data_IF_574575700366
#
_entry.id   IF_574575700366
#
_cell.length_a   1.000
_cell.length_b   1.000
_cell.length_c   1.000
_cell.angle_alpha   90.00
_cell.angle_beta   90.00
_cell.angle_gamma   90.00
#
_symmetry.space_group_name_H-M   'P 1'
#
loop_
_entity.id
_entity.type
_entity.pdbx_description
1 polymer ?
#
# COMPACT_ATOMS: atom_id res chain seq x y z
N UNK A 1 -30.99 8.15 14.99
CA UNK A 1 -29.68 7.00 14.46
C UNK A 1 -28.56 7.77 13.65
N UNK A 2 -27.62 7.88 14.02
CA UNK A 2 -26.43 8.38 13.15
C UNK A 2 -26.48 7.14 12.75
N UNK A 3 -26.87 7.14 10.78
CA UNK A 3 -25.98 6.40 10.33
C UNK A 3 -24.67 6.88 9.81
N UNK A 4 -23.56 5.81 11.18
CA UNK A 4 -22.07 5.89 10.22
C UNK A 4 -22.47 5.39 8.96
N UNK A 5 -21.85 6.28 7.99
CA UNK A 5 -21.11 6.14 6.55
C UNK A 5 -20.01 5.27 7.19
N UNK A 6 -19.87 4.53 7.05
CA UNK A 6 -18.08 3.81 7.31
C UNK A 6 -17.93 4.18 6.08
N UNK A 7 -16.75 5.02 6.33
CA UNK A 7 -15.82 5.26 4.98
C UNK A 7 -15.26 4.16 4.79
N UNK A 8 -15.88 3.28 3.12
CA UNK A 8 -15.52 2.17 2.82
C UNK A 8 -14.24 2.93 1.22
N UNK A 9 -13.09 2.32 1.72
CA UNK A 9 -11.87 2.53 1.29
C UNK A 9 -11.76 1.38 0.24
N UNK A 10 -11.22 1.33 -0.90
CA UNK A 10 -11.68 0.71 -2.63
C UNK A 10 -10.00 0.76 -3.01
N UNK A 11 -9.24 0.00 -2.70
CA UNK A 11 -7.88 -0.02 -3.04
C UNK A 11 -7.58 -1.26 -4.38
N UNK A 12 -7.86 -0.93 -5.26
CA UNK A 12 -7.36 -1.74 -6.83
C UNK A 12 -5.97 -1.91 -7.37
N UNK A 13 -5.69 -2.97 -7.52
CA UNK A 13 -3.88 -3.50 -7.90
C UNK A 13 -3.88 -4.06 -9.25
N UNK A 14 -3.43 -3.29 -9.85
CA UNK A 14 -3.04 -4.04 -11.46
C UNK A 14 -1.64 -4.53 -10.99
N UNK A 15 -1.66 -6.10 -11.29
CA UNK A 15 -0.32 -7.28 -11.62
C UNK A 15 -0.12 -7.97 -12.62
N UNK A 16 1.21 -8.47 -12.86
CA UNK A 16 1.51 -9.53 -14.03
C UNK A 16 1.66 -10.57 -12.83
N UNK A 17 1.39 -10.61 -11.76
CA UNK A 17 1.76 -11.88 -10.75
C UNK A 17 0.84 -11.88 -9.37
N UNK A 18 -0.78 -11.53 -9.64
CA UNK A 18 -1.31 -11.29 -9.32
C UNK A 18 -1.25 -12.59 -7.55
N UNK A 19 -0.50 -13.71 -7.33
CA UNK A 19 -0.67 -14.49 -6.82
C UNK A 19 0.45 -14.42 -5.52
N UNK A 20 0.94 -13.31 -5.99
CA UNK A 20 2.12 -12.91 -4.88
C UNK A 20 1.46 -11.98 -3.73
N UNK A 21 0.01 -11.07 -4.14
CA UNK A 21 -0.69 -10.45 -3.49
C UNK A 21 -2.00 -11.25 -2.38
N UNK A 22 -1.90 -12.54 -2.54
CA UNK A 22 -2.89 -12.97 -1.94
C UNK A 22 -3.05 -13.82 -0.54
N UNK A 23 -1.25 -13.84 -0.25
CA UNK A 23 -1.33 -14.07 1.58
C UNK A 23 -0.74 -12.84 2.35
N UNK A 24 -0.73 -11.35 1.80
CA UNK A 24 -0.87 -10.13 2.63
C UNK A 24 -1.99 -9.83 2.54
N UNK A 25 -3.11 -9.76 2.11
CA UNK A 25 -4.41 -9.34 2.69
C UNK A 25 -5.44 -10.15 3.10
N UNK A 26 -4.93 -11.35 3.29
CA UNK A 26 -5.57 -12.47 3.81
C UNK A 26 -5.39 -12.83 5.44
N UNK A 27 -4.63 -12.05 6.24
CA UNK A 27 -4.13 -12.26 7.21
C UNK A 27 -4.45 -11.02 8.17
N UNK A 28 -4.19 -10.71 9.78
CA UNK A 28 -4.44 -9.54 10.36
C UNK A 28 -5.40 -8.99 10.45
N UNK A 29 -4.52 -7.68 10.42
CA UNK A 29 -4.99 -6.25 10.23
C UNK A 29 -5.83 -6.39 8.97
N UNK A 30 -5.19 -5.90 7.95
CA UNK A 30 -6.15 -6.00 6.80
C UNK A 30 -7.24 -7.16 6.50
N UNK A 31 -7.07 -8.45 6.89
CA UNK A 31 -8.02 -9.11 6.75
C UNK A 31 -9.45 -8.98 7.98
N UNK A 32 -9.28 -8.40 8.94
CA UNK A 32 -9.89 -7.63 9.48
C UNK A 32 -10.88 -6.60 9.21
N UNK A 33 -10.21 -5.55 8.57
CA UNK A 33 -10.60 -4.50 7.71
C UNK A 33 -11.51 -5.02 6.77
N UNK A 34 -11.00 -5.93 5.76
CA UNK A 34 -11.52 -6.46 4.69
C UNK A 34 -12.92 -7.01 5.21
N UNK A 35 -13.09 -8.07 6.28
CA UNK A 35 -13.91 -8.42 6.85
C UNK A 35 -15.44 -7.53 7.35
N UNK A 36 -14.46 -6.83 7.68
CA UNK A 36 -15.71 -5.56 8.67
C UNK A 36 -16.38 -4.59 7.39
N UNK A 37 -15.81 -4.97 6.10
CA UNK A 37 -16.25 -3.86 5.12
C UNK A 37 -15.66 -2.31 4.95
N UNK A 38 -14.63 -2.30 5.77
CA UNK A 38 -13.76 -0.89 5.75
C UNK A 38 -12.89 -0.65 4.99
N UNK A 39 -12.28 -1.94 4.46
CA UNK A 39 -11.35 -1.78 3.25
C UNK A 39 -11.92 -2.92 2.32
N UNK A 40 -11.71 -2.62 0.89
CA UNK A 40 -11.96 -3.42 -0.40
C UNK A 40 -10.64 -3.74 -1.08
N UNK A 41 -10.10 -4.92 -0.97
CA UNK A 41 -8.39 -4.68 -2.15
C UNK A 41 -8.84 -5.90 -3.41
N UNK A 42 -8.81 -5.02 -4.06
CA UNK A 42 -8.86 -6.40 -5.79
C UNK A 42 -7.71 -6.39 -6.36
N UNK A 43 -7.53 -7.45 -6.76
CA UNK A 43 -6.07 -7.79 -7.52
C UNK A 43 -6.68 -8.02 -9.04
N UNK A 44 -6.02 -7.35 -9.70
CA UNK A 44 -6.28 -7.14 -11.09
C UNK A 44 -4.94 -7.90 -11.90
N UNK A 45 -5.55 -9.33 -12.47
CA UNK A 45 -4.72 -9.77 -13.88
C UNK A 45 -4.33 -9.09 -14.68
N UNK A 46 -3.36 -8.00 -15.34
CA UNK A 46 -3.11 -7.44 -16.16
C UNK A 46 -2.84 -8.42 -17.49
N UNK A 47 -2.90 -9.71 -17.65
CA UNK A 47 -3.51 -10.62 -18.77
C UNK A 47 -4.35 -10.81 -19.25
N UNK A 48 -5.96 -10.67 -18.45
CA UNK A 48 -6.80 -10.82 -18.75
C UNK A 48 -7.41 -9.34 -19.81
N UNK A 49 -6.22 -8.16 -19.92
CA UNK A 49 -6.98 -7.20 -20.57
C UNK A 49 -6.09 -7.35 -21.77
N UNK A 50 -5.33 -8.59 -22.22
CA UNK A 50 -4.45 -8.01 -23.38
C UNK A 50 -5.09 -9.17 -24.33
N UNK A 51 -5.12 -8.79 -25.96
CA UNK A 51 -5.78 -8.96 -26.83
C UNK A 51 -4.76 -10.51 -27.45
N UNK A 52 -3.30 -9.97 -27.15
CA UNK A 52 -1.93 -10.82 -27.86
C UNK A 52 -2.25 -11.74 -27.72
N UNK A 53 -1.50 -12.78 -28.31
CA UNK A 53 -1.73 -14.18 -28.23
C UNK A 53 -1.12 -14.81 -26.94
N UNK A 54 -1.19 -15.57 -26.22
CA UNK A 54 -0.55 -16.02 -25.06
C UNK A 54 -0.65 -15.09 -23.66
N UNK A 55 -1.51 -14.40 -23.82
CA UNK A 55 -2.01 -13.01 -23.05
C UNK A 55 -0.42 -12.38 -22.81
N UNK A 56 0.01 -12.12 -23.87
CA UNK A 56 1.36 -11.18 -23.77
C UNK A 56 1.29 -9.54 -23.27
N UNK A 57 1.80 -8.94 -22.11
CA UNK A 57 1.84 -8.19 -21.89
C UNK A 57 3.04 -6.73 -21.49
N UNK A 58 3.96 -7.66 -22.19
CA UNK A 58 5.15 -7.14 -22.36
C UNK A 58 6.31 -7.29 -23.11
N UNK A 59 6.88 -6.57 -24.24
CA UNK A 59 7.69 -6.40 -25.44
C UNK A 59 9.04 -6.06 -25.06
N UNK A 60 9.34 -5.97 -26.75
CA UNK A 60 11.13 -4.79 -26.59
C UNK A 60 10.68 -3.30 -26.58
N UNK A 61 11.51 -2.21 -25.75
CA UNK A 61 11.47 -1.19 -25.98
C UNK A 61 11.81 -0.78 -27.25
N UNK A 62 11.15 0.17 -27.76
CA UNK A 62 11.80 0.93 -29.25
C UNK A 62 13.60 1.43 -28.70
N UNK A 63 14.12 1.90 -29.82
CA UNK A 63 15.25 1.79 -29.17
C UNK A 63 16.65 1.23 -29.06
N UNK A 64 16.28 -0.34 -28.62
CA UNK A 64 16.75 -1.59 -28.18
C UNK A 64 17.62 -1.29 -26.31
N UNK A 65 18.40 -2.34 -26.71
CA UNK A 65 18.62 -2.53 -25.04
C UNK A 65 18.01 -3.94 -24.27
N UNK A 66 18.69 -4.55 -23.25
CA UNK A 66 18.12 -5.71 -22.69
C UNK A 66 16.73 -5.19 -21.76
N UNK A 67 16.28 -6.71 -21.74
CA UNK A 67 14.95 -6.34 -20.93
C UNK A 67 13.97 -5.69 -22.00
N UNK A 68 12.55 -6.65 -21.33
CA UNK A 68 11.00 -6.20 -21.71
C UNK A 68 10.70 -4.97 -20.94
N UNK A 69 9.85 -4.10 -21.55
CA UNK A 69 8.51 -3.03 -21.03
C UNK A 69 7.29 -3.65 -21.09
N UNK A 70 6.49 -3.36 -20.21
CA UNK A 70 4.97 -3.63 -19.90
C UNK A 70 4.56 -2.45 -20.62
N UNK A 71 3.73 -3.16 -21.95
CA UNK A 71 3.02 -2.77 -22.76
C UNK A 71 1.94 -1.83 -22.59
N UNK A 72 2.17 -0.58 -23.77
CA UNK A 72 0.88 0.08 -23.20
C UNK A 72 -0.17 0.06 -23.51
N UNK A 73 -1.10 -1.04 -24.42
CA UNK A 73 -2.21 -1.24 -24.60
C UNK A 73 -2.91 -2.14 -23.51
N UNK A 74 -2.18 -3.36 -22.91
CA UNK A 74 -2.94 -4.39 -21.98
C UNK A 74 -3.17 -3.19 -20.80
N UNK A 75 -2.26 -1.92 -20.24
CA UNK A 75 -2.47 -1.49 -19.54
C UNK A 75 -3.92 -0.20 -19.44
N UNK A 76 -3.90 -0.08 -20.69
CA UNK A 76 -4.98 1.04 -20.84
C UNK A 76 -6.06 0.52 -20.73
N UNK A 77 -6.37 -1.11 -21.41
CA UNK A 77 -7.26 -1.56 -21.37
C UNK A 77 -7.92 -1.83 -20.06
N UNK A 78 -6.97 -2.08 -19.13
CA UNK A 78 -6.97 -2.66 -17.69
C UNK A 78 -7.53 -1.28 -16.60
N UNK A 79 -6.72 -0.26 -17.12
CA UNK A 79 -7.15 1.26 -16.32
C UNK A 79 -8.68 2.02 -16.98
N UNK A 80 -8.86 1.91 -18.23
CA UNK A 80 -10.03 2.66 -18.82
C UNK A 80 -11.42 1.42 -18.69
N UNK A 81 -10.93 -0.06 -18.25
CA UNK A 81 -12.04 -0.96 -17.90
C UNK A 81 -12.34 -0.76 -16.16
N UNK A 82 -11.59 -0.82 -15.12
CA UNK A 82 -11.77 -0.18 -13.83
C UNK A 82 -12.63 1.36 -13.78
N UNK A 83 -12.18 2.33 -14.49
CA UNK A 83 -12.45 3.79 -14.69
C UNK A 83 -14.33 3.78 -15.02
N UNK A 84 -14.55 2.87 -15.44
CA UNK A 84 -16.13 2.43 -16.40
C UNK A 84 -16.91 2.39 -14.80
N UNK A 85 -16.36 1.68 -13.82
CA UNK A 85 -16.63 1.45 -12.35
C UNK A 85 -16.46 2.09 -11.31
N UNK A 86 -15.31 2.67 -11.34
CA UNK A 86 -14.79 3.55 -10.53
C UNK A 86 -14.08 4.46 -10.52
N UNK A 87 -14.30 5.72 -10.03
CA UNK A 87 -13.32 7.57 -10.18
C UNK A 87 -12.47 7.11 -8.99
N UNK A 88 -11.60 7.07 -9.45
CA UNK A 88 -10.31 7.07 -8.59
C UNK A 88 -9.57 8.26 -8.03
N UNK A 89 -9.35 8.77 -6.73
CA UNK A 89 -9.10 10.15 -6.39
C UNK A 89 -7.36 9.69 -6.59
N UNK A 90 -6.71 8.64 -6.74
CA UNK A 90 -5.37 8.53 -7.28
C UNK A 90 -5.05 7.14 -8.53
N UNK A 91 -4.48 7.22 -9.30
CA UNK A 91 -3.60 6.43 -10.03
C UNK A 91 -2.26 6.02 -9.72
N UNK A 92 -1.82 5.24 -9.02
CA UNK A 92 -0.81 5.38 -8.28
C UNK A 92 0.43 4.19 -8.83
N UNK A 93 1.68 4.57 -9.86
CA UNK A 93 3.14 3.57 -10.04
C UNK A 93 3.76 3.40 -9.02
N UNK A 94 4.20 1.96 -9.03
CA UNK A 94 5.17 1.45 -7.83
C UNK A 94 6.45 1.06 -8.65
N UNK A 95 7.11 2.32 -8.31
CA UNK A 95 8.55 2.41 -9.31
C UNK A 95 9.82 3.01 -8.57
N UNK A 96 11.16 2.36 -8.47
CA UNK A 96 12.01 2.50 -7.62
C UNK A 96 12.11 4.34 -7.86
N UNK A 97 12.22 4.91 -9.12
CA UNK A 97 12.15 6.24 -9.21
C UNK A 97 11.18 7.39 -8.80
N UNK A 98 10.07 6.53 -8.16
CA UNK A 98 9.03 7.48 -7.31
C UNK A 98 9.76 8.35 -6.38
N UNK A 99 8.62 9.26 -5.72
CA UNK A 99 8.98 9.54 -4.23
C UNK A 99 8.73 8.62 -2.94
N UNK A 100 9.91 8.64 -2.75
CA UNK A 100 9.97 8.06 -1.34
C UNK A 100 8.72 7.83 -0.76
N UNK A 101 8.00 6.75 -0.24
CA UNK A 101 6.75 6.92 0.49
C UNK A 101 7.07 6.86 2.03
N UNK A 102 6.36 7.77 2.70
CA UNK A 102 6.47 7.61 3.97
C UNK A 102 5.11 7.58 4.75
N UNK A 103 5.17 8.12 6.35
CA UNK A 103 4.24 8.10 7.01
C UNK A 103 3.22 9.56 6.68
N UNK A 104 3.60 10.47 6.22
CA UNK A 104 2.68 11.30 5.57
C UNK A 104 2.35 11.18 4.65
N UNK A 105 3.02 10.23 3.52
CA UNK A 105 1.78 10.06 2.70
C UNK A 105 0.86 9.01 2.50
N UNK A 106 1.44 8.18 3.71
CA UNK A 106 0.46 7.38 4.36
C UNK A 106 -0.98 7.70 4.81
N UNK A 107 -1.09 9.22 5.70
CA UNK A 107 -1.96 9.78 6.57
C UNK A 107 -2.99 10.48 5.23
N UNK A 108 -2.14 10.87 4.50
CA UNK A 108 -2.64 11.90 2.88
C UNK A 108 -3.52 10.68 2.27
N UNK A 109 -3.08 9.75 1.92
CA UNK A 109 -3.67 8.27 0.94
C UNK A 109 -4.40 7.92 1.41
N UNK A 110 -4.77 7.70 3.10
CA UNK A 110 -5.91 7.17 3.84
C UNK A 110 -7.01 8.18 3.81
N UNK A 111 -6.81 8.96 3.35
CA UNK A 111 -8.09 10.55 3.40
C UNK A 111 -9.24 9.80 2.27
N UNK A 112 -8.24 8.99 1.31
CA UNK A 112 -9.04 9.18 0.09
C UNK A 112 -9.93 7.74 0.13
N UNK A 113 -10.86 7.85 -0.90
CA UNK A 113 -12.12 6.84 -1.32
C UNK A 113 -11.56 5.64 -1.79
N UNK A 114 -10.70 6.05 -2.94
CA UNK A 114 -10.90 4.83 -4.23
C UNK A 114 -9.28 4.98 -5.22
N UNK A 115 -8.29 3.95 -4.88
CA UNK A 115 -6.95 4.21 -5.10
C UNK A 115 -6.56 3.21 -5.94
N UNK A 116 -6.09 3.23 -7.44
CA UNK A 116 -5.25 2.44 -8.39
C UNK A 116 -4.19 2.18 -8.27
N UNK A 117 -3.57 1.01 -7.59
CA UNK A 117 -1.89 1.00 -7.33
C UNK A 117 -1.48 0.31 -8.87
N UNK A 118 -0.48 -0.01 -9.49
CA UNK A 118 0.04 -0.02 -10.69
C UNK A 118 1.03 -0.67 -10.38
N UNK A 119 1.49 -2.37 -10.69
CA UNK A 119 2.69 -2.88 -10.16
C UNK A 119 3.46 -2.77 -11.31
N UNK A 120 4.87 -2.04 -11.35
CA UNK A 120 5.54 -2.21 -12.46
C UNK A 120 6.41 -3.22 -12.25
N UNK A 121 6.77 -4.10 -13.21
CA UNK A 121 7.50 -5.07 -13.58
C UNK A 121 8.52 -4.86 -15.10
N UNK A 122 9.36 -5.87 -15.41
CA UNK A 122 10.65 -5.76 -16.54
C UNK A 122 10.84 -4.63 -16.18
N UNK A 123 11.23 -3.69 -17.08
CA UNK A 123 11.90 -2.72 -17.19
C UNK A 123 10.94 -1.32 -16.81
N UNK A 124 10.07 -1.62 -16.39
CA UNK A 124 8.85 -0.65 -16.47
C UNK A 124 7.75 -0.62 -17.29
N UNK A 125 7.02 0.43 -17.12
CA UNK A 125 5.94 0.39 -18.14
C UNK A 125 6.19 1.68 -19.12
N UNK A 126 5.19 1.29 -20.47
CA UNK A 126 5.47 2.44 -21.48
C UNK A 126 5.45 4.06 -21.17
N UNK A 127 6.09 4.89 -21.10
CA UNK A 127 6.21 6.19 -21.03
C UNK A 127 4.46 6.64 -21.25
N UNK A 128 4.31 6.67 -21.76
CA UNK A 128 2.34 6.93 -22.28
C UNK A 128 1.84 7.09 -21.22
N UNK A 129 1.89 5.40 -21.03
CA UNK A 129 0.98 4.95 -19.32
C UNK A 129 1.23 6.33 -18.41
N UNK A 130 2.61 6.44 -17.96
CA UNK A 130 2.96 7.41 -17.10
C UNK A 130 2.51 8.66 -17.22
N UNK A 131 2.34 9.20 -19.19
CA UNK A 131 2.25 10.71 -18.91
C UNK A 131 0.59 10.88 -18.67
N UNK A 132 -0.16 9.92 -19.17
CA UNK A 132 -1.61 10.27 -18.96
C UNK A 132 -2.35 9.47 -18.43
N UNK A 133 -2.02 8.57 -17.96
CA UNK A 133 -3.00 8.29 -16.55
C UNK A 133 -2.46 7.84 -15.24
N UNK A 134 -1.46 7.91 -15.18
CA UNK A 134 -0.37 8.47 -13.68
C UNK A 134 -0.76 9.58 -12.92
N UNK A 135 -1.04 9.64 -11.82
CA UNK A 135 -1.26 10.66 -11.27
C UNK A 135 -0.29 10.99 -9.69
N UNK A 136 0.04 9.70 -9.59
CA UNK A 136 1.07 9.39 -8.44
C UNK A 136 2.59 8.18 -8.89
N UNK A 137 3.65 8.91 -8.73
CA UNK A 137 5.01 7.50 -8.53
C UNK A 137 5.77 7.67 -7.38
N UNK A 138 5.51 6.02 -6.62
CA UNK A 138 5.72 5.90 -5.21
C UNK A 138 6.97 4.70 -5.07
N UNK A 139 8.02 5.28 -4.87
CA UNK A 139 9.20 4.25 -4.36
C UNK A 139 8.64 3.93 -2.85
N UNK A 140 9.60 2.72 -2.24
CA UNK A 140 9.54 2.28 -1.31
C UNK A 140 10.74 2.46 -0.64
N UNK A 141 11.85 2.91 -1.45
CA UNK A 141 13.29 2.86 -0.71
C UNK A 141 14.26 2.61 -2.03
N UNK A 142 15.44 3.09 -1.90
CA UNK A 142 16.40 3.20 -2.64
C UNK A 142 16.91 2.00 -3.09
N UNK A 143 16.15 0.79 -3.57
CA UNK A 143 16.69 -0.12 -4.48
C UNK A 143 15.51 -0.71 -4.82
N UNK A 144 16.15 -2.07 -5.90
CA UNK A 144 15.12 -2.36 -7.01
C UNK A 144 14.72 -4.08 -6.60
N UNK A 145 12.94 -3.89 -6.57
CA UNK A 145 12.79 -5.42 -6.93
C UNK A 145 12.09 -5.96 -8.09
N UNK A 146 12.07 -7.13 -8.07
CA UNK A 146 11.50 -7.86 -9.25
C UNK A 146 10.25 -7.40 -9.68
N UNK A 147 8.75 -7.06 -8.78
CA UNK A 147 8.05 -6.25 -9.22
C UNK A 147 7.10 -5.16 -8.07
N UNK A 148 6.29 -5.13 -8.32
CA UNK A 148 5.95 -3.73 -7.84
C UNK A 148 4.75 -4.08 -6.64
N UNK A 149 4.46 -5.70 -6.65
CA UNK A 149 3.76 -6.04 -5.71
C UNK A 149 3.96 -6.06 -4.29
N UNK A 150 5.05 -6.21 -3.76
CA UNK A 150 5.71 -6.31 -2.45
C UNK A 150 5.56 -4.69 -1.53
N UNK A 151 5.96 -3.81 -2.96
CA UNK A 151 5.35 -2.10 -2.50
C UNK A 151 4.30 -1.72 -2.59
N UNK A 152 3.33 -2.81 -3.15
CA UNK A 152 1.79 -2.48 -3.18
C UNK A 152 1.15 -3.44 -2.06
N UNK A 153 2.06 -4.28 -1.50
CA UNK A 153 1.67 -5.19 -0.02
C UNK A 153 1.77 -3.70 1.37
N UNK A 154 2.75 -3.25 1.29
CA UNK A 154 3.29 -2.23 1.66
C UNK A 154 2.49 -0.96 2.04
N UNK A 155 2.61 -0.43 1.22
CA UNK A 155 1.16 0.67 0.66
C UNK A 155 -0.17 0.78 1.50
N UNK A 156 -0.86 -0.75 1.04
CA UNK A 156 -1.98 -0.92 1.29
C UNK A 156 -1.96 -1.26 2.74
N UNK A 157 -1.28 -2.42 2.99
CA UNK A 157 -0.84 -1.93 4.68
C UNK A 157 -1.04 -0.60 5.65
N UNK A 158 0.19 -0.13 5.34
CA UNK A 158 0.41 1.12 5.86
C UNK A 158 -0.66 2.08 5.79
N UNK A 159 -1.42 2.23 4.96
CA UNK A 159 -2.60 3.23 4.49
C UNK A 159 -4.10 2.54 5.09
N UNK A 160 -4.18 1.08 4.80
CA UNK A 160 -5.16 0.19 6.00
C UNK A 160 -4.96 0.19 7.54
N UNK A 161 -4.19 0.10 7.93
CA UNK A 161 -4.40 0.36 9.56
C UNK A 161 -4.69 1.64 10.21
N UNK A 162 -4.30 3.21 8.81
CA UNK A 162 -4.80 4.03 9.26
C UNK A 162 -6.56 4.38 8.76
N UNK A 163 -7.12 3.61 8.57
CA UNK A 163 -8.27 4.00 8.05
C UNK A 163 -9.57 3.60 9.81
N UNK A 164 -10.44 4.53 10.07
CA UNK A 164 -10.71 4.47 11.39
C UNK A 164 -11.80 2.93 11.35
N UNK A 165 -11.55 2.79 12.65
CA UNK A 165 -11.94 1.57 13.43
C UNK A 165 -11.58 -0.20 13.08
N UNK A 166 -10.38 0.25 12.06
CA UNK A 166 -9.31 -0.81 11.56
C UNK A 166 -8.84 -1.54 12.90
N UNK A 167 -7.89 0.02 13.70
CA UNK A 167 -7.52 -0.56 14.66
C UNK A 167 -8.53 -1.19 15.97
N UNK A 168 -8.43 -1.72 17.11
CA UNK A 168 -8.95 -1.60 17.83
C UNK A 168 -8.91 -0.79 19.15
N UNK A 169 -7.86 0.36 18.77
CA UNK A 169 -7.65 1.49 19.84
C UNK A 169 -6.99 2.49 18.36
N UNK A 170 -8.20 3.67 18.43
CA UNK A 170 -7.49 4.85 17.46
C UNK A 170 -7.04 5.18 18.03
N UNK A 171 -6.26 5.10 19.05
CA UNK A 171 -4.97 6.55 19.67
C UNK A 171 -4.03 5.79 19.34
N UNK A 172 -3.81 4.42 19.09
CA UNK A 172 -2.21 3.77 18.79
C UNK A 172 -2.20 4.07 17.97
N UNK A 173 -2.69 4.52 16.62
CA UNK A 173 -2.37 4.87 15.69
C UNK A 173 -1.52 6.23 15.20
N UNK A 174 -2.12 6.98 16.55
CA UNK A 174 -1.45 8.30 16.88
C UNK A 174 -0.13 8.12 17.59
N UNK A 175 0.27 7.05 18.59
CA UNK A 175 1.21 7.24 19.37
C UNK A 175 2.25 6.51 18.82
N UNK A 176 2.47 6.27 17.40
CA UNK A 176 3.45 5.20 16.63
C UNK A 176 4.14 6.20 16.42
N UNK A 177 5.41 5.26 15.60
CA UNK A 177 6.68 6.33 15.16
C UNK A 177 6.23 7.29 13.81
N UNK A 178 6.69 8.47 13.62
CA UNK A 178 7.09 9.22 12.81
C UNK A 178 5.45 9.92 12.41
N UNK A 179 4.15 9.73 13.23
CA UNK A 179 3.19 10.65 13.40
C UNK A 179 3.51 12.16 13.36
N UNK A 180 4.53 12.73 14.45
CA UNK A 180 4.57 13.70 15.34
C UNK A 180 6.06 13.99 14.13
N UNK A 181 6.86 13.28 13.36
CA UNK A 181 8.42 13.10 13.67
C UNK A 181 8.73 12.51 14.24
N UNK A 182 8.37 12.05 15.78
CA UNK A 182 9.30 11.83 16.31
C UNK A 182 8.85 10.02 16.09
N UNK A 183 10.08 9.14 16.77
CA UNK A 183 9.77 7.80 17.24
C UNK A 183 9.32 7.44 18.61
N UNK A 184 8.78 6.46 18.47
CA UNK A 184 7.57 5.93 19.69
C UNK A 184 8.98 5.76 20.62
N UNK A 185 8.72 5.69 22.16
CA UNK A 185 9.55 5.60 23.27
C UNK A 185 10.12 4.00 23.60
N UNK A 186 10.80 3.49 23.90
CA UNK A 186 10.86 2.09 24.21
C UNK A 186 9.66 1.64 24.75
N UNK A 187 9.84 0.40 24.66
CA UNK A 187 8.38 -0.43 25.45
C UNK A 187 9.02 -1.44 26.41
N UNK A 188 8.09 -1.66 27.47
CA UNK A 188 8.47 -2.75 28.24
C UNK A 188 7.31 -3.82 28.45
N UNK A 189 7.49 -4.96 28.36
CA UNK A 189 6.39 -6.00 29.19
C UNK A 189 6.95 -6.62 30.12
N UNK A 190 5.60 -7.31 30.52
CA UNK A 190 6.17 -8.43 31.66
C UNK A 190 7.14 -10.01 30.89
N UNK A 191 7.89 -10.13 31.80
CA UNK A 191 7.93 -9.96 33.87
C UNK A 191 9.15 -8.82 33.84
N UNK A 192 8.62 -8.00 34.76
CA UNK A 192 9.34 -7.02 35.22
C UNK A 192 11.00 -7.26 35.51
N UNK A 193 11.44 -8.49 35.39
CA UNK A 193 12.88 -8.93 35.59
C UNK A 193 13.16 -9.74 34.86
N UNK A 194 13.96 -9.72 33.74
CA UNK A 194 14.32 -10.93 33.05
C UNK A 194 15.94 -11.23 33.04
N UNK A 195 16.27 -11.90 33.77
CA UNK A 195 17.93 -12.85 33.67
C UNK A 195 19.05 -11.25 34.19
N UNK A 196 18.60 -10.22 34.79
CA UNK A 196 18.87 -9.45 35.82
C UNK A 196 18.69 -8.18 34.64
N UNK A 197 17.84 -8.47 33.79
CA UNK A 197 17.36 -6.77 32.99
C UNK A 197 15.87 -6.55 33.82
N UNK A 198 16.07 -5.02 33.92
CA UNK A 198 15.10 -4.45 34.71
C UNK A 198 14.17 -3.72 33.67
N UNK A 199 13.01 -3.48 33.95
CA UNK A 199 12.16 -2.39 33.24
C UNK A 199 12.49 -1.33 34.15
N UNK A 200 12.89 0.17 34.27
CA UNK A 200 13.01 0.97 33.76
C UNK A 200 11.82 1.31 35.53
N UNK A 201 11.99 1.74 36.88
CA UNK A 201 11.33 2.21 37.77
C UNK A 201 10.60 3.10 37.50
N UNK A 202 10.37 4.31 36.88
CA UNK A 202 9.70 5.20 36.48
C UNK A 202 8.13 4.64 35.82
N UNK A 203 8.33 3.59 35.07
CA UNK A 203 7.99 3.18 34.42
C UNK A 203 6.54 2.03 35.17
N UNK A 204 6.74 2.08 36.10
CA UNK A 204 6.35 1.17 37.48
C UNK A 204 6.00 1.95 38.52
N UNK A 205 6.00 3.25 38.56
CA UNK A 205 6.03 4.18 39.37
C UNK A 205 4.22 5.08 39.83
N UNK A 206 3.45 4.12 38.73
CA UNK A 206 2.15 4.99 37.90
C UNK A 206 2.01 6.08 38.54
N UNK A 207 2.89 7.03 38.41
CA UNK A 207 2.83 8.22 38.11
C UNK A 207 3.08 8.66 36.69
N UNK A 208 1.64 9.09 36.12
CA UNK A 208 1.26 9.20 34.38
C UNK A 208 2.36 10.95 34.04
N UNK A 209 2.52 11.74 35.13
CA UNK A 209 2.85 13.24 34.82
C UNK A 209 4.67 12.83 34.34
N UNK A 210 5.23 11.59 34.93
CA UNK A 210 6.47 11.45 34.85
C UNK A 210 7.29 10.31 34.08
N UNK A 211 6.21 9.47 33.50
CA UNK A 211 6.19 8.65 32.39
C UNK A 211 6.08 8.93 31.31
N UNK A 212 5.05 9.88 31.05
CA UNK A 212 5.13 11.11 29.67
C UNK A 212 6.30 12.04 29.56
#
# INVERSE_FOLDING_TARGET
ILIHFLCKMKIDIISVVPDLLQSPFSHSILKRARDKGLLEVNVINLRDHTNYARAQVDDYAFGGGAGMVMMIEPLVNAIESLQKETTYDEIIFLTPDGETFNQQMANQLSLKNNLLLICGHYKGIDQRVRDHFITREISIGDYVLSGGELAAAVLTDAIGRLIPGVLNDETSALTDSFQDNLLAPPVYTRPEEFRGWKVPEILMSGNHKLID
#
